data_IF_914489390583
#
_entry.id   IF_914489390583
#
_cell.length_a   1.000
_cell.length_b   1.000
_cell.length_c   1.000
_cell.angle_alpha   90.00
_cell.angle_beta   90.00
_cell.angle_gamma   90.00
#
_symmetry.space_group_name_H-M   'P 1'
#
loop_
_entity.id
_entity.type
_entity.pdbx_description
1 polymer ?
#
# COMPACT_ATOMS: atom_id res chain seq x y z
N UNK A 1 15.89 7.42 22.55
CA UNK A 1 14.64 7.69 21.45
C UNK A 1 14.92 8.28 20.20
N UNK A 2 14.46 7.74 19.02
CA UNK A 2 14.64 8.84 17.74
C UNK A 2 13.56 8.74 17.31
N UNK A 3 12.94 10.50 17.33
CA UNK A 3 12.19 10.93 16.38
C UNK A 3 11.35 10.10 15.11
N UNK A 4 10.43 9.75 14.92
CA UNK A 4 10.25 9.13 13.57
C UNK A 4 9.69 9.71 12.87
N UNK A 5 9.43 10.99 12.16
CA UNK A 5 8.48 11.24 11.26
C UNK A 5 8.04 10.68 10.03
N UNK A 6 7.09 10.16 9.39
CA UNK A 6 6.46 9.92 8.27
C UNK A 6 6.04 10.73 7.39
N UNK A 7 6.35 11.00 6.08
CA UNK A 7 5.47 11.81 5.55
C UNK A 7 5.01 10.57 4.03
N UNK A 8 3.87 10.08 4.65
CA UNK A 8 2.44 9.69 3.78
C UNK A 8 2.49 10.05 2.88
N UNK A 9 2.03 9.38 1.80
CA UNK A 9 1.49 9.97 0.14
C UNK A 9 0.88 8.41 -0.43
N UNK A 10 -0.35 8.43 -0.41
CA UNK A 10 -1.20 7.74 -0.41
C UNK A 10 -1.84 7.97 -2.40
N UNK A 11 -1.48 7.59 -3.32
CA UNK A 11 -1.99 7.67 -4.37
C UNK A 11 -2.94 6.76 -4.77
N UNK A 12 -3.79 6.96 -4.93
CA UNK A 12 -5.35 6.38 -6.00
C UNK A 12 -4.63 5.96 -7.21
N UNK A 13 -5.39 4.37 -7.17
CA UNK A 13 -4.62 3.71 -8.36
C UNK A 13 -6.35 3.78 -8.93
N UNK A 14 -6.39 4.00 -10.57
CA UNK A 14 -7.45 4.38 -11.21
C UNK A 14 -7.79 3.23 -12.18
N UNK A 15 -7.08 1.97 -12.16
CA UNK A 15 -6.73 1.32 -12.70
C UNK A 15 -8.50 0.35 -12.75
N UNK A 16 -8.70 0.57 -11.81
CA UNK A 16 -9.96 -0.66 -11.26
C UNK A 16 -11.24 0.57 -11.11
N UNK A 17 -11.34 0.25 -12.29
CA UNK A 17 -13.02 1.22 -12.67
C UNK A 17 -14.24 0.13 -12.56
N UNK A 18 -15.47 0.61 -13.45
CA UNK A 18 -16.42 -0.04 -12.88
C UNK A 18 -16.73 -1.63 -13.99
N UNK A 19 -15.46 -1.00 -15.06
CA UNK A 19 -15.53 -2.22 -15.77
C UNK A 19 -14.42 -3.19 -15.71
N UNK A 20 -13.94 -3.32 -13.95
CA UNK A 20 -12.81 -4.54 -13.47
C UNK A 20 -13.79 -4.97 -12.59
N UNK A 21 -14.30 -3.85 -11.63
CA UNK A 21 -15.14 -4.63 -10.67
C UNK A 21 -16.52 -3.50 -10.45
N UNK A 22 -17.54 -4.27 -10.16
CA UNK A 22 -18.81 -3.44 -9.79
C UNK A 22 -18.70 -2.93 -8.13
N UNK A 23 -17.46 -3.08 -7.39
CA UNK A 23 -17.17 -2.26 -6.23
C UNK A 23 -16.23 -1.23 -6.85
N UNK A 24 -15.98 -0.58 -7.76
CA UNK A 24 -14.53 0.20 -7.84
C UNK A 24 -15.26 1.73 -7.22
N UNK A 25 -16.88 1.88 -7.26
CA UNK A 25 -17.34 3.04 -6.40
C UNK A 25 -17.42 3.18 -5.32
N UNK A 26 -17.35 1.98 -4.43
CA UNK A 26 -17.40 1.77 -3.03
C UNK A 26 -15.90 1.77 -2.43
N UNK A 27 -15.16 0.40 -2.85
CA UNK A 27 -13.58 0.29 -2.69
C UNK A 27 -12.50 1.15 -3.44
N UNK A 28 -11.26 1.52 -3.16
CA UNK A 28 -10.45 2.25 -3.64
C UNK A 28 -9.00 1.44 -3.30
N UNK A 29 -8.02 1.46 -4.41
CA UNK A 29 -6.34 0.70 -3.87
C UNK A 29 -6.10 2.43 -3.99
N UNK A 30 -5.01 1.99 -2.56
CA UNK A 30 -4.09 3.33 -3.10
C UNK A 30 -2.37 2.57 -2.96
N UNK A 31 -1.69 3.13 -3.49
CA UNK A 31 -0.51 3.11 -3.37
C UNK A 31 0.26 3.90 -2.78
N UNK A 32 0.97 3.49 -1.74
CA UNK A 32 1.92 3.76 -0.57
C UNK A 32 3.25 4.38 -1.22
N UNK A 33 3.58 5.76 -0.90
CA UNK A 33 4.75 6.27 -1.11
C UNK A 33 5.41 7.08 0.07
N UNK A 34 6.67 7.10 0.40
CA UNK A 34 7.31 7.49 1.32
C UNK A 34 8.21 8.96 1.09
N UNK A 35 7.26 10.15 1.89
CA UNK A 35 7.62 11.27 1.04
C UNK A 35 9.05 11.46 1.54
N UNK A 36 10.28 11.94 0.41
CA UNK A 36 11.48 12.10 0.60
C UNK A 36 12.58 10.99 0.87
N UNK A 37 11.83 9.60 0.29
CA UNK A 37 12.26 8.39 0.28
C UNK A 37 12.26 8.23 -0.91
N UNK A 38 10.95 7.93 -1.22
CA UNK A 38 10.82 7.36 -2.57
C UNK A 38 10.03 8.60 -3.33
N UNK A 39 10.46 8.12 -4.82
CA UNK A 39 9.66 8.99 -5.95
C UNK A 39 8.13 8.98 -5.72
N UNK A 40 7.52 9.98 -5.87
CA UNK A 40 6.10 9.94 -5.67
C UNK A 40 5.82 9.61 -7.33
N UNK A 41 6.43 8.71 -8.18
CA UNK A 41 5.91 7.53 -9.48
C UNK A 41 4.16 6.88 -9.20
N UNK A 42 3.28 6.92 -9.76
CA UNK A 42 1.91 6.70 -10.09
C UNK A 42 1.97 5.44 -10.12
N UNK A 43 3.22 4.60 -10.72
CA UNK A 43 3.20 3.27 -11.45
C UNK A 43 4.09 2.67 -10.53
N UNK A 44 3.59 1.60 -9.90
CA UNK A 44 4.47 0.25 -9.48
C UNK A 44 5.85 -0.38 -10.30
N UNK A 45 6.79 -0.60 -9.43
CA UNK A 45 7.61 -0.63 -10.31
C UNK A 45 9.06 -1.76 -9.13
N UNK A 46 8.46 -2.18 -8.56
CA UNK A 46 8.97 -2.90 -6.96
C UNK A 46 8.49 -3.70 -6.97
N UNK A 47 8.70 -4.49 -6.26
CA UNK A 47 7.87 -6.02 -5.32
C UNK A 47 6.47 -5.76 -4.29
N UNK A 48 4.94 -6.68 -5.16
CA UNK A 48 4.05 -5.71 -4.63
C UNK A 48 3.56 -6.42 -3.37
N UNK A 49 3.09 -5.73 -2.61
CA UNK A 49 2.44 -5.49 -1.29
C UNK A 49 1.46 -5.45 -1.05
N UNK A 50 0.22 -6.23 -1.10
CA UNK A 50 -1.21 -6.25 -0.90
C UNK A 50 -1.36 -5.49 0.76
N UNK A 51 -2.05 -4.78 1.63
CA UNK A 51 -2.63 -4.18 2.86
C UNK A 51 -4.08 -4.73 2.75
N UNK A 52 -4.53 -5.55 3.43
CA UNK A 52 -6.21 -5.86 3.62
C UNK A 52 -5.95 -5.40 5.09
N UNK A 53 -6.89 -3.93 5.53
CA UNK A 53 -7.42 -3.52 6.84
C UNK A 53 -8.53 -4.56 7.40
N UNK A 54 -8.58 -4.53 8.62
CA UNK A 54 -9.14 -5.67 9.19
C UNK A 54 -10.58 -4.78 9.51
N UNK A 55 -11.58 -5.41 10.70
CA UNK A 55 -13.01 -4.96 10.72
C UNK A 55 -12.76 -3.54 11.21
N UNK A 56 -13.61 -2.61 10.96
CA UNK A 56 -13.83 -0.90 10.81
C UNK A 56 -11.75 -0.52 10.90
N UNK A 57 -11.08 -1.05 10.30
CA UNK A 57 -9.56 -0.54 9.79
C UNK A 57 -9.16 0.34 8.86
N UNK A 58 -8.45 0.84 8.81
CA UNK A 58 -8.45 2.27 8.19
C UNK A 58 -7.06 1.78 7.53
N UNK A 59 -7.12 2.26 6.08
CA UNK A 59 -6.47 1.78 5.08
C UNK A 59 -4.88 2.59 5.36
N UNK A 60 -4.93 3.67 5.93
CA UNK A 60 -3.36 4.25 6.85
C UNK A 60 -2.83 3.64 7.56
N UNK A 61 -3.28 2.52 8.42
CA UNK A 61 -2.48 1.59 9.25
C UNK A 61 -1.46 1.05 8.67
N UNK A 62 -1.47 1.04 7.25
CA UNK A 62 -0.06 0.31 6.71
C UNK A 62 1.25 1.36 7.11
N UNK A 63 0.88 2.54 7.12
CA UNK A 63 1.48 3.65 7.35
C UNK A 63 3.07 3.01 8.04
N UNK A 64 3.15 2.83 9.23
CA UNK A 64 4.53 2.45 9.82
C UNK A 64 5.35 1.14 9.33
N UNK A 65 4.62 -0.01 8.55
CA UNK A 65 5.73 -0.63 7.76
C UNK A 65 6.11 -0.22 6.56
N UNK A 66 5.21 0.32 5.77
CA UNK A 66 5.44 0.69 4.22
C UNK A 66 6.76 1.89 4.50
N UNK A 67 6.18 3.10 5.51
CA UNK A 67 7.54 3.89 5.80
C UNK A 67 8.91 3.40 6.66
N UNK A 68 8.84 2.60 7.20
CA UNK A 68 9.86 1.46 7.45
C UNK A 68 10.79 0.67 6.50
N UNK A 69 9.82 0.03 5.46
CA UNK A 69 10.41 -0.47 4.61
C UNK A 69 11.18 -0.01 3.98
N UNK A 70 10.43 1.35 3.35
CA UNK A 70 11.10 2.44 2.61
C UNK A 70 12.05 2.93 2.92
N UNK A 71 12.42 3.07 4.04
CA UNK A 71 13.41 3.87 4.58
C UNK A 71 14.65 2.73 4.76
N UNK A 72 14.22 1.55 5.02
CA UNK A 72 15.58 0.21 5.21
C UNK A 72 16.02 0.03 4.12
N UNK A 73 15.08 0.29 2.64
CA UNK A 73 16.19 -0.25 1.58
C UNK A 73 16.56 1.02 1.03
N UNK A 74 16.12 2.00 1.16
CA UNK A 74 16.83 3.68 1.20
C UNK A 74 18.15 3.41 1.61
N UNK A 75 18.08 3.28 3.15
CA UNK A 75 19.13 2.87 3.61
C UNK A 75 20.66 1.97 3.46
N UNK A 76 19.74 0.51 2.67
CA UNK A 76 20.58 -0.04 1.90
C UNK A 76 21.02 0.22 1.05
N UNK A 77 20.52 0.82 -0.25
CA UNK A 77 20.84 1.24 -1.09
C UNK A 77 22.08 2.48 -1.03
N UNK A 78 21.65 3.70 0.11
CA UNK A 78 22.62 4.65 0.44
C UNK A 78 24.13 3.81 0.93
N UNK A 79 23.92 3.17 1.88
CA UNK A 79 24.75 2.60 2.27
C UNK A 79 25.70 1.79 2.36
N UNK A 80 25.03 0.90 1.29
CA UNK A 80 26.01 -0.37 0.51
C UNK A 80 26.47 -0.12 -0.86
N UNK A 81 26.96 0.99 -1.40
CA UNK A 81 27.11 1.60 -2.57
C UNK A 81 27.10 0.88 -4.14
N UNK A 82 26.05 0.65 -4.82
CA UNK A 82 25.37 0.73 -5.92
C UNK A 82 25.38 -1.04 -6.65
N UNK A 83 25.86 -1.89 -5.47
CA UNK A 83 26.08 -3.82 -5.57
C UNK A 83 24.29 -4.04 -5.27
N UNK A 84 23.49 -3.28 -4.44
CA UNK A 84 22.47 -4.22 -3.94
C UNK A 84 21.12 -3.92 -4.75
N UNK A 85 21.15 -3.29 -5.93
CA UNK A 85 20.43 -3.15 -7.06
C UNK A 85 21.15 -4.40 -7.88
N UNK A 86 22.04 -4.91 -8.33
CA UNK A 86 22.91 -5.91 -8.79
C UNK A 86 22.52 -7.36 -7.89
N UNK A 87 22.14 -7.12 -6.50
CA UNK A 87 21.61 -8.62 -6.34
C UNK A 87 20.29 -8.59 -6.05
N UNK A 88 19.52 -7.69 -6.92
CA UNK A 88 17.74 -8.04 -7.18
C UNK A 88 17.40 -7.39 -6.14
N UNK A 89 17.71 -6.34 -5.23
CA UNK A 89 16.70 -5.88 -4.20
C UNK A 89 16.12 -4.42 -5.20
N UNK A 90 15.35 -4.74 -5.26
CA UNK A 90 14.51 -3.71 -5.85
C UNK A 90 13.45 -3.12 -4.73
N UNK A 91 13.73 -3.38 -3.42
CA UNK A 91 12.38 -3.04 -2.79
C UNK A 91 11.06 -3.07 -2.61
N UNK A 92 10.23 -2.41 -2.19
CA UNK A 92 8.68 -2.98 -1.86
C UNK A 92 7.51 -1.99 -2.56
N UNK A 93 6.45 -2.39 -3.07
CA UNK A 93 5.42 -1.43 -3.39
C UNK A 93 4.13 -2.03 -2.67
N UNK A 94 3.84 -1.12 -1.47
CA UNK A 94 2.71 -1.36 -0.65
C UNK A 94 1.83 -0.90 -1.15
N UNK A 95 0.58 -1.37 -1.72
CA UNK A 95 -0.38 -1.40 -1.90
C UNK A 95 -1.27 -1.46 -0.65
N UNK A 96 -2.48 -0.87 -0.58
CA UNK A 96 -3.61 -0.85 0.62
C UNK A 96 -5.10 -0.52 -0.04
N UNK A 97 -5.66 -1.66 0.70
CA UNK A 97 -7.21 -1.14 0.34
C UNK A 97 -8.21 -0.30 0.87
N UNK A 98 -8.61 1.09 0.78
CA UNK A 98 -9.76 1.77 1.48
C UNK A 98 -11.07 0.59 1.42
N UNK A 99 -11.21 0.23 2.42
CA UNK A 99 -12.82 -0.78 2.65
C UNK A 99 -13.83 0.26 3.33
N UNK A 100 -13.84 1.06 3.14
CA UNK A 100 -14.89 2.69 3.61
C UNK A 100 -15.02 2.30 4.97
N UNK A 101 -14.04 1.78 5.99
CA UNK A 101 -13.81 0.87 7.76
C UNK A 101 -14.96 1.00 8.05
N UNK A 102 -15.53 -0.51 7.03
CA UNK A 102 -16.59 -1.28 7.40
C UNK A 102 -16.86 -2.35 8.44
N UNK A 103 -18.23 -2.19 9.43
CA UNK A 103 -17.73 -3.87 10.07
C UNK A 103 -17.92 -4.75 9.92
N UNK A 104 -16.85 -5.19 9.07
CA UNK A 104 -17.32 -6.71 8.49
C UNK A 104 -17.33 -7.55 9.66
N UNK A 105 -16.69 -7.52 10.92
CA UNK A 105 -16.79 -8.68 11.90
C UNK A 105 -18.52 -9.22 12.16
N UNK A 106 -19.44 -8.02 11.87
CA UNK A 106 -20.65 -7.90 12.57
C UNK A 106 -21.63 -7.89 10.67
N UNK A 107 -20.95 -8.07 9.58
CA UNK A 107 -21.51 -7.62 8.59
C UNK A 107 -21.15 -9.26 7.50
N UNK A 108 -21.77 -10.33 7.33
CA UNK A 108 -21.15 -11.10 6.83
C UNK A 108 -21.29 -10.63 5.15
N UNK A 109 -22.33 -9.94 4.47
CA UNK A 109 -22.43 -9.66 3.06
C UNK A 109 -21.25 -8.63 3.05
N UNK A 110 -20.70 -7.64 3.39
CA UNK A 110 -19.45 -6.47 3.38
C UNK A 110 -18.80 -7.37 3.13
N UNK A 111 -18.12 -8.36 4.35
CA UNK A 111 -17.10 -8.88 4.19
C UNK A 111 -16.72 -10.08 2.36
N UNK A 112 -17.89 -10.36 2.12
CA UNK A 112 -18.43 -10.85 0.70
C UNK A 112 -18.12 -9.75 -0.17
N UNK A 113 -18.27 -8.87 -0.19
CA UNK A 113 -18.39 -7.63 -1.00
C UNK A 113 -16.45 -7.33 -1.21
N UNK A 114 -16.19 -7.33 0.23
CA UNK A 114 -14.60 -6.99 0.19
C UNK A 114 -13.86 -8.16 -0.57
N UNK A 115 -14.23 -9.45 0.07
CA UNK A 115 -13.82 -10.74 -0.68
C UNK A 115 -13.44 -10.24 -2.01
N UNK A 116 -14.73 -10.08 -2.59
CA UNK A 116 -14.59 -10.43 -4.29
C UNK A 116 -13.83 -9.10 -5.01
N UNK A 117 -14.23 -7.92 -4.25
CA UNK A 117 -13.19 -6.86 -4.50
C UNK A 117 -11.66 -6.91 -4.59
N UNK A 118 -11.34 -7.58 -3.39
CA UNK A 118 -9.54 -7.85 -3.44
C UNK A 118 -9.49 -9.22 -4.47
N UNK A 119 -10.19 -10.22 -5.02
CA UNK A 119 -10.13 -11.10 -6.25
C UNK A 119 -10.64 -10.28 -7.86
N UNK A 120 -10.81 -9.51 -8.13
CA UNK A 120 -11.24 -8.64 -8.95
C UNK A 120 -9.75 -8.29 -9.59
#
# INVERSE_FOLDING_TARGET
CDLFYMYPNYIRQNGLDLSRTRFASKYRLYLYREGGVDELLREPFRIPILFIPGNAGSYKQVRSIAATASRQFDHARTAFLKDSQAQGNIGFDFFSLDLNEEFTALHGFSLHEQAEFVND
#
